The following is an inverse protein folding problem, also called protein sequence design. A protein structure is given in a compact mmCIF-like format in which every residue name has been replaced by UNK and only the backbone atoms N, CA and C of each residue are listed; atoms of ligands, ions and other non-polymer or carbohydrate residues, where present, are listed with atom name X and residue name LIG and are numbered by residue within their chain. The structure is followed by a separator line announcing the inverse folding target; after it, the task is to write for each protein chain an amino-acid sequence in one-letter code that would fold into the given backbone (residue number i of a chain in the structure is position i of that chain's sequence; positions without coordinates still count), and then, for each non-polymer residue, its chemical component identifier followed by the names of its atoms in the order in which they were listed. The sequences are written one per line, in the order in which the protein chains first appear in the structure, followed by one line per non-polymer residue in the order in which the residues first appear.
data_IF_991789753322
#
_entry.id   IF_991789753322
#
_cell.length_a   1.000
_cell.length_b   1.000
_cell.length_c   1.000
_cell.angle_alpha   90.00
_cell.angle_beta   90.00
_cell.angle_gamma   90.00
#
_symmetry.space_group_name_H-M   'P 1'
#
loop_
_entity.id
_entity.type
_entity.pdbx_description
1 polymer ?
#
# COMPACT_ATOMS: atom_id res chain seq x y z
N UNK A 1 -24.41 49.96 -30.42
CA UNK A 1 -24.14 50.99 -30.48
C UNK A 1 -22.58 51.48 -29.43
N UNK A 2 -21.49 51.68 -29.74
CA UNK A 2 -20.69 51.26 -28.46
C UNK A 2 -20.86 53.18 -28.72
N UNK A 3 -20.29 53.80 -27.18
CA UNK A 3 -20.13 55.24 -27.44
C UNK A 3 -18.20 55.07 -26.46
N UNK A 4 -17.53 56.47 -27.10
CA UNK A 4 -16.15 56.64 -27.23
C UNK A 4 -15.61 56.84 -25.89
N UNK A 5 -14.76 56.89 -25.96
CA UNK A 5 -13.59 57.64 -25.17
C UNK A 5 -13.62 59.22 -25.44
N UNK A 6 -13.21 60.09 -24.59
CA UNK A 6 -11.82 61.12 -24.86
C UNK A 6 -11.05 61.29 -24.02
N UNK A 7 -9.87 61.01 -23.89
CA UNK A 7 -8.40 61.97 -24.36
C UNK A 7 -8.02 63.36 -23.25
N UNK A 8 -7.20 62.82 -22.37
CA UNK A 8 -5.94 63.72 -22.76
C UNK A 8 -5.81 65.25 -21.53
N UNK A 9 -5.12 65.03 -20.78
CA UNK A 9 -4.45 66.56 -20.66
C UNK A 9 -3.21 66.50 -20.01
N UNK A 10 -1.78 66.53 -20.59
CA UNK A 10 -0.53 66.91 -20.15
C UNK A 10 -0.23 68.20 -19.55
N UNK A 11 0.19 69.24 -18.37
CA UNK A 11 0.87 70.18 -18.50
C UNK A 11 2.13 70.14 -17.43
N UNK A 12 3.28 70.32 -17.41
CA UNK A 12 4.69 70.11 -16.69
C UNK A 12 4.30 71.65 -15.46
N UNK A 13 6.02 71.68 -15.06
CA UNK A 13 6.32 72.71 -14.16
C UNK A 13 5.57 73.70 -13.38
N UNK A 14 6.33 74.10 -12.75
CA UNK A 14 7.88 74.39 -11.92
C UNK A 14 7.67 75.18 -10.43
N UNK A 15 8.93 75.04 -9.73
CA UNK A 15 9.34 75.60 -8.47
C UNK A 15 8.62 76.18 -7.38
N UNK A 16 9.47 76.17 -6.25
CA UNK A 16 10.55 76.38 -5.70
C UNK A 16 10.57 76.60 -3.86
N UNK A 17 10.94 76.03 -2.92
CA UNK A 17 11.51 77.14 -1.77
C UNK A 17 12.56 76.25 -0.73
N UNK A 18 13.10 76.99 -0.38
CA UNK A 18 14.74 76.59 0.57
C UNK A 18 14.76 75.62 1.84
N UNK A 19 15.45 75.34 2.36
CA UNK A 19 15.85 75.56 3.84
C UNK A 19 16.42 74.36 4.23
N UNK A 20 18.10 74.41 4.52
CA UNK A 20 18.87 73.67 4.62
C UNK A 20 19.20 72.25 6.54
N UNK A 21 20.01 71.89 6.43
CA UNK A 21 20.32 71.57 7.20
C UNK A 21 20.74 69.73 7.14
N UNK A 22 22.51 69.58 7.27
CA UNK A 22 22.50 68.46 7.99
C UNK A 22 23.47 67.48 7.43
N UNK A 23 24.73 67.47 6.97
CA UNK A 23 25.19 66.26 6.56
C UNK A 23 25.57 65.37 8.07
N UNK A 24 24.77 64.14 7.87
CA UNK A 24 25.20 63.00 8.49
C UNK A 24 25.98 61.87 7.51
N UNK A 25 27.12 61.97 7.97
CA UNK A 25 27.79 60.78 7.70
C UNK A 25 27.38 58.98 8.27
N UNK A 26 26.65 58.24 7.42
CA UNK A 26 26.25 56.96 7.64
C UNK A 26 27.51 56.38 7.13
N UNK A 27 28.37 55.00 8.26
CA UNK A 27 29.53 54.14 7.55
C UNK A 27 28.42 52.97 7.35
N UNK A 28 30.01 52.58 5.77
CA UNK A 28 29.10 51.49 5.29
C UNK A 28 28.85 50.21 6.05
N UNK A 29 28.11 49.44 6.05
CA UNK A 29 27.67 48.58 6.48
C UNK A 29 27.55 47.33 6.08
N UNK A 30 28.95 46.45 5.99
CA UNK A 30 28.84 45.23 5.30
C UNK A 30 27.89 44.40 5.36
N UNK A 31 26.83 44.23 3.81
CA UNK A 31 26.28 43.18 3.21
C UNK A 31 26.98 42.09 2.53
N UNK A 32 27.45 41.72 3.69
CA UNK A 32 28.23 39.53 3.17
C UNK A 32 27.94 38.37 4.15
N UNK A 33 26.60 38.42 4.38
CA UNK A 33 26.77 37.46 5.53
C UNK A 33 25.43 36.53 5.03
N UNK A 34 24.15 36.78 4.45
CA UNK A 34 22.94 36.20 4.44
C UNK A 34 23.14 35.27 3.42
N UNK A 35 23.73 34.85 2.26
CA UNK A 35 23.88 34.07 1.20
C UNK A 35 24.03 32.98 1.89
N UNK A 36 25.16 32.75 2.73
CA UNK A 36 25.53 31.22 3.05
C UNK A 36 24.86 30.50 4.16
N UNK A 37 24.28 30.98 4.75
CA UNK A 37 23.08 30.41 5.76
C UNK A 37 21.84 29.69 4.97
N UNK A 38 21.53 30.88 4.11
CA UNK A 38 20.15 30.46 3.43
C UNK A 38 20.59 29.33 2.39
N UNK A 39 21.62 28.80 1.72
CA UNK A 39 22.00 27.55 1.24
C UNK A 39 22.49 26.67 1.84
N UNK A 40 23.04 26.72 2.94
CA UNK A 40 23.00 25.60 4.18
C UNK A 40 22.14 24.99 4.71
N UNK A 41 20.87 25.88 5.05
CA UNK A 41 19.77 25.32 5.21
C UNK A 41 18.83 24.97 4.18
N UNK A 42 18.72 24.80 3.26
CA UNK A 42 18.08 24.71 2.05
C UNK A 42 18.92 23.22 1.73
N UNK A 43 20.54 22.69 1.91
CA UNK A 43 20.75 21.97 1.83
C UNK A 43 20.75 20.49 3.21
N UNK A 44 20.59 21.23 4.09
CA UNK A 44 20.21 20.70 5.40
C UNK A 44 18.61 20.36 5.51
N UNK A 45 17.33 20.89 4.66
CA UNK A 45 16.32 20.74 4.33
C UNK A 45 16.03 19.58 3.59
N UNK A 46 16.94 19.52 2.04
CA UNK A 46 16.95 18.31 0.90
C UNK A 46 17.33 17.39 1.56
N UNK A 47 18.48 17.17 2.47
CA UNK A 47 18.60 16.17 3.36
C UNK A 47 17.76 15.20 4.67
N UNK A 48 16.88 15.55 4.91
CA UNK A 48 16.23 15.22 5.85
C UNK A 48 14.87 14.78 5.72
N UNK A 49 14.36 14.95 4.21
CA UNK A 49 13.09 13.95 3.44
C UNK A 49 13.91 12.90 3.54
N UNK A 50 14.48 12.19 4.56
CA UNK A 50 15.16 10.36 4.37
C UNK A 50 13.90 10.11 3.47
N UNK A 51 14.75 10.11 2.49
CA UNK A 51 13.71 9.34 1.09
C UNK A 51 13.94 8.04 1.49
N UNK A 52 12.49 6.90 2.32
CA UNK A 52 13.03 6.14 2.74
C UNK A 52 12.63 4.91 1.88
N UNK A 53 14.14 3.91 2.40
CA UNK A 53 15.17 2.62 1.54
C UNK A 53 14.13 2.84 0.30
N UNK A 54 14.45 2.06 -0.77
CA UNK A 54 13.75 1.54 -2.00
C UNK A 54 13.61 -0.07 -1.59
N UNK A 55 12.86 -0.96 -1.55
CA UNK A 55 12.77 -1.86 -0.82
C UNK A 55 12.25 -2.81 -2.31
N UNK A 56 11.33 -2.69 -2.89
CA UNK A 56 10.85 -2.75 -4.32
C UNK A 56 11.60 -3.28 -5.15
N UNK A 57 11.75 -4.21 -5.94
CA UNK A 57 13.10 -4.86 -6.67
C UNK A 57 12.61 -4.26 -8.52
N UNK A 58 11.18 -4.07 -8.59
CA UNK A 58 10.95 -3.86 -9.62
C UNK A 58 11.10 -2.16 -10.07
N UNK A 59 11.79 -1.58 -9.07
CA UNK A 59 11.93 0.41 -8.92
C UNK A 59 14.23 -0.03 -8.70
N UNK A 60 14.19 -1.00 -8.78
CA UNK A 60 15.85 -0.99 -8.69
C UNK A 60 16.27 -1.54 -9.82
N UNK A 61 17.80 -0.89 -10.06
CA UNK A 61 18.47 -1.29 -11.04
C UNK A 61 19.28 -3.02 -10.62
N UNK A 62 19.55 -4.09 -11.76
CA UNK A 62 20.10 -4.87 -10.78
C UNK A 62 21.27 -5.21 -10.13
N UNK A 63 22.53 -4.22 -10.38
CA UNK A 63 23.40 -3.70 -9.21
C UNK A 63 22.95 -3.10 -8.04
N UNK A 64 22.21 -2.71 -7.53
CA UNK A 64 21.50 -1.72 -6.19
C UNK A 64 20.90 -3.72 -5.39
N UNK A 65 20.42 -4.38 -6.39
CA UNK A 65 19.78 -5.35 -5.84
C UNK A 65 21.01 -6.39 -5.42
N UNK A 66 21.77 -6.46 -6.31
CA UNK A 66 23.16 -7.28 -6.21
C UNK A 66 23.91 -6.62 -4.31
N UNK A 67 23.93 -5.56 -4.21
CA UNK A 67 24.85 -4.95 -3.45
C UNK A 67 23.82 -4.95 -2.57
N UNK A 68 22.60 -5.09 -2.26
CA UNK A 68 21.23 -5.65 -1.34
C UNK A 68 21.40 -6.22 -0.43
N UNK A 69 21.90 -7.39 -1.51
CA UNK A 69 22.41 -8.79 -1.25
C UNK A 69 23.35 -9.12 -0.38
N UNK A 70 24.57 -8.49 -1.21
CA UNK A 70 26.19 -8.94 -0.72
C UNK A 70 26.57 -8.39 0.08
N UNK A 71 25.99 -7.19 0.34
CA UNK A 71 26.81 -6.08 0.59
C UNK A 71 26.31 -5.58 2.03
N UNK A 72 24.58 -5.45 1.95
CA UNK A 72 23.58 -5.06 3.12
C UNK A 72 23.18 -6.01 3.73
N UNK A 73 23.09 -7.59 3.63
CA UNK A 73 22.76 -8.36 4.51
C UNK A 73 21.11 -8.44 3.91
N UNK A 74 20.56 -8.02 2.74
CA UNK A 74 19.22 -8.45 1.81
C UNK A 74 19.13 -9.78 2.06
N UNK A 75 18.76 -10.58 2.71
CA UNK A 75 18.51 -12.20 2.53
C UNK A 75 17.05 -12.33 2.25
N UNK A 76 16.34 -11.30 2.42
CA UNK A 76 14.65 -12.10 2.68
C UNK A 76 13.58 -11.10 1.20
N UNK A 77 13.05 -12.37 0.68
CA UNK A 77 12.67 -11.62 -0.05
C UNK A 77 10.51 -11.92 -0.14
N UNK A 78 9.98 -10.79 -0.09
CA UNK A 78 8.30 -11.05 0.19
C UNK A 78 7.75 -11.33 -1.42
N UNK A 79 6.95 -12.02 -1.40
CA UNK A 79 6.68 -12.48 -3.24
C UNK A 79 5.02 -12.33 -2.20
N UNK A 80 4.19 -11.32 -2.56
CA UNK A 80 3.08 -11.13 -2.06
C UNK A 80 2.16 -11.05 -3.14
N UNK A 81 0.68 -11.80 -3.35
CA UNK A 81 -0.19 -12.06 -4.28
C UNK A 81 -1.70 -10.91 -3.90
N UNK A 82 -1.79 -10.13 -4.91
CA UNK A 82 -2.77 -9.23 -4.49
C UNK A 82 -3.95 -9.77 -5.02
N UNK A 83 -4.64 -8.86 -6.41
CA UNK A 83 -5.59 -9.79 -6.94
C UNK A 83 -6.22 -8.44 -7.65
N UNK A 84 -7.29 -8.53 -9.00
CA UNK A 84 -8.04 -7.76 -9.37
C UNK A 84 -9.23 -8.05 -9.76
N UNK A 85 -9.98 -7.71 -8.56
CA UNK A 85 -11.47 -8.29 -8.08
C UNK A 85 -12.46 -7.13 -8.22
N UNK A 86 -13.82 -7.27 -8.70
CA UNK A 86 -14.72 -6.77 -8.13
C UNK A 86 -15.01 -6.26 -6.73
N UNK A 87 -15.04 -4.86 -6.13
CA UNK A 87 -15.06 -4.61 -5.27
C UNK A 87 -15.98 -3.37 -4.72
N UNK A 88 -17.41 -4.17 -5.06
CA UNK A 88 -18.75 -3.43 -5.38
C UNK A 88 -18.60 -2.00 -6.41
N UNK A 89 -19.83 -1.07 -5.99
CA UNK A 89 -19.84 -0.16 -7.30
C UNK A 89 -18.38 1.02 -6.70
N UNK A 90 -18.27 1.27 -5.16
CA UNK A 90 -17.76 2.44 -4.86
C UNK A 90 -16.03 2.16 -4.77
N UNK A 91 -15.61 0.97 -5.54
CA UNK A 91 -13.72 0.40 -5.14
C UNK A 91 -13.28 -0.03 -6.62
N UNK A 92 -11.79 0.69 -7.12
CA UNK A 92 -11.33 -0.20 -7.88
C UNK A 92 -10.97 -1.10 -7.66
N UNK A 93 -10.94 -2.20 -9.17
CA UNK A 93 -10.52 -3.74 -9.53
C UNK A 93 -9.71 -3.73 -8.64
N UNK A 94 -8.15 -2.90 -8.63
CA UNK A 94 -7.30 -3.60 -8.21
C UNK A 94 -6.74 -3.55 -6.73
N UNK A 95 -7.67 -3.13 -6.25
CA UNK A 95 -7.78 -2.85 -4.58
C UNK A 95 -6.81 -3.87 -3.67
N UNK A 96 -6.58 -5.23 -4.06
CA UNK A 96 -5.73 -5.72 -3.29
C UNK A 96 -4.39 -5.55 -3.91
N UNK A 97 -4.50 -5.58 -5.24
CA UNK A 97 -2.67 -5.53 -5.97
C UNK A 97 -2.27 -4.07 -5.31
N UNK A 98 -2.57 -2.91 -5.15
CA UNK A 98 -2.89 -1.87 -4.86
C UNK A 98 -2.31 -1.69 -3.00
N UNK A 99 -3.02 -2.44 -2.31
CA UNK A 99 -2.89 -2.42 -0.85
C UNK A 99 -1.47 -3.03 -0.99
N UNK A 100 -1.71 -4.51 -1.27
CA UNK A 100 -0.21 -5.48 -1.15
C UNK A 100 0.70 -4.63 -1.49
N UNK A 101 1.39 -3.88 -2.51
CA UNK A 101 2.14 -3.07 -2.78
C UNK A 101 2.62 -1.85 -1.36
N UNK A 102 1.63 -1.56 -0.76
CA UNK A 102 1.86 -1.06 -0.11
C UNK A 102 2.52 -1.54 1.36
N UNK A 103 1.43 -2.86 1.60
CA UNK A 103 2.05 -3.51 3.11
C UNK A 103 3.20 -4.21 2.55
N UNK A 104 3.52 -4.52 1.76
CA UNK A 104 4.16 -5.70 1.12
C UNK A 104 5.95 -4.70 1.71
N UNK A 105 5.75 -3.42 1.32
CA UNK A 105 6.95 -2.07 1.69
C UNK A 105 6.88 -1.77 2.70
N UNK A 106 6.03 -1.57 3.53
CA UNK A 106 5.72 -1.58 4.91
C UNK A 106 6.31 -2.95 5.54
N UNK A 107 6.11 -3.91 5.74
CA UNK A 107 6.68 -4.92 6.06
C UNK A 107 8.42 -5.33 5.42
N UNK A 108 8.77 -5.13 4.73
CA UNK A 108 10.15 -5.12 4.30
C UNK A 108 10.77 -4.24 4.82
N UNK A 109 10.40 -2.40 5.34
CA UNK A 109 11.35 -2.02 6.20
C UNK A 109 11.41 -2.30 7.34
N UNK A 110 10.14 -2.35 7.83
CA UNK A 110 10.22 -3.35 9.08
C UNK A 110 11.46 -4.97 9.56
N UNK A 111 11.00 -5.25 8.82
CA UNK A 111 12.45 -6.54 8.72
C UNK A 111 13.37 -6.31 8.93
N UNK A 112 13.80 -4.98 7.91
CA UNK A 112 15.25 -3.65 7.68
C UNK A 112 16.13 -5.01 6.95
N UNK A 113 15.78 -6.41 6.67
CA UNK A 113 16.57 -7.41 5.71
C UNK A 113 15.88 -8.13 5.00
N UNK A 114 14.61 -7.26 4.30
CA UNK A 114 13.86 -7.91 2.85
C UNK A 114 13.69 -6.62 2.27
N UNK A 115 13.59 -7.54 0.98
CA UNK A 115 12.94 -6.88 -0.45
C UNK A 115 12.02 -7.21 -0.94
N UNK A 116 11.16 -6.44 -1.26
CA UNK A 116 9.72 -6.70 -2.19
C UNK A 116 9.94 -7.29 -3.67
N UNK A 117 9.41 -8.66 -4.11
CA UNK A 117 9.14 -9.27 -5.60
C UNK A 117 7.77 -8.14 -6.02
N UNK A 118 7.87 -8.24 -7.36
CA UNK A 118 6.68 -7.87 -8.34
C UNK A 118 5.60 -8.40 -7.29
N UNK A 119 4.29 -7.34 -7.09
CA UNK A 119 3.13 -7.72 -6.65
C UNK A 119 2.02 -8.50 -7.68
N UNK A 120 2.00 -10.19 -7.14
CA UNK A 120 1.54 -10.68 -8.65
C UNK A 120 -0.10 -9.95 -8.50
N UNK A 121 -1.02 -9.68 -9.43
CA UNK A 121 -1.80 -8.68 -10.14
C UNK A 121 -3.19 -10.14 -9.74
N UNK A 122 -3.02 -11.34 -9.10
CA UNK A 122 -3.44 -12.73 -9.19
C UNK A 122 -3.91 -13.34 -7.94
N UNK A 123 -4.86 -13.94 -7.75
CA UNK A 123 -5.76 -14.41 -6.98
C UNK A 123 -6.68 -15.57 -7.49
N UNK A 124 -6.36 -16.47 -6.57
CA UNK A 124 -7.75 -17.86 -6.91
C UNK A 124 -8.89 -16.95 -6.13
N UNK A 125 -10.00 -17.41 -7.44
CA UNK A 125 -11.36 -17.01 -6.80
C UNK A 125 -12.04 -18.32 -6.16
N UNK A 126 -12.57 -17.90 -5.01
CA UNK A 126 -13.41 -19.03 -4.46
C UNK A 126 -14.37 -19.22 -5.25
N UNK A 127 -14.83 -20.38 -5.90
CA UNK A 127 -15.98 -21.12 -6.87
C UNK A 127 -17.09 -19.94 -6.84
N UNK A 128 -16.95 -19.07 -7.66
CA UNK A 128 -17.57 -18.27 -8.33
C UNK A 128 -17.47 -17.01 -8.80
N UNK A 129 -15.79 -16.54 -8.76
CA UNK A 129 -15.86 -15.07 -9.03
C UNK A 129 -15.04 -14.88 -10.61
N UNK A 130 -15.28 -14.13 -11.16
CA UNK A 130 -15.31 -13.58 -12.41
C UNK A 130 -16.94 -14.04 -12.74
N UNK A 131 -17.96 -12.87 -12.78
CA UNK A 131 -19.49 -13.00 -13.09
C UNK A 131 -19.34 -11.80 -14.12
N UNK A 132 -20.39 -11.96 -15.19
CA UNK A 132 -20.66 -10.77 -16.44
C UNK A 132 -21.34 -9.97 -15.55
N UNK A 133 -22.13 -9.72 -14.07
CA UNK A 133 -22.55 -9.22 -13.78
C UNK A 133 -21.84 -7.79 -12.63
N UNK A 134 -20.48 -8.30 -12.68
CA UNK A 134 -19.67 -7.25 -12.31
C UNK A 134 -18.74 -7.62 -12.88
N UNK A 135 -18.32 -7.22 -14.47
CA UNK A 135 -17.38 -7.19 -15.08
C UNK A 135 -15.82 -6.64 -14.04
N UNK A 136 -14.96 -7.51 -14.91
CA UNK A 136 -13.49 -7.01 -14.42
C UNK A 136 -12.45 -7.68 -13.82
N UNK A 137 -13.45 -8.46 -13.21
CA UNK A 137 -12.05 -9.56 -12.06
C UNK A 137 -11.07 -10.09 -12.94
N UNK A 138 -10.11 -10.77 -12.66
CA UNK A 138 -9.18 -11.41 -13.49
C UNK A 138 -8.71 -12.17 -12.23
N UNK A 139 -9.02 -14.10 -12.41
CA UNK A 139 -8.38 -14.79 -11.75
C UNK A 139 -7.89 -15.81 -12.19
N UNK A 140 -7.14 -16.75 -11.71
CA UNK A 140 -6.46 -18.04 -11.93
C UNK A 140 -6.89 -18.89 -11.31
N UNK A 141 -6.70 -20.40 -12.57
CA UNK A 141 -7.26 -21.61 -11.83
C UNK A 141 -6.33 -22.05 -10.46
N UNK A 142 -6.82 -22.43 -9.54
CA UNK A 142 -5.98 -23.09 -8.52
C UNK A 142 -4.39 -23.26 -8.72
N UNK A 143 -4.75 -24.48 -9.72
CA UNK A 143 -3.78 -24.68 -10.09
C UNK A 143 -2.53 -23.79 -10.88
N UNK A 144 -2.94 -23.38 -11.70
CA UNK A 144 -2.34 -22.08 -12.88
C UNK A 144 -1.53 -20.81 -11.73
N UNK A 145 -2.27 -20.85 -10.52
CA UNK A 145 -1.78 -20.06 -9.69
C UNK A 145 -0.37 -20.31 -8.83
N UNK A 146 -0.90 -21.73 -8.24
CA UNK A 146 0.27 -22.36 -7.64
C UNK A 146 1.50 -22.28 -8.46
N UNK A 147 1.28 -22.59 -10.18
CA UNK A 147 2.50 -22.51 -11.19
C UNK A 147 3.42 -21.23 -11.14
N UNK A 148 2.46 -20.59 -11.41
CA UNK A 148 3.14 -18.91 -11.67
C UNK A 148 3.85 -18.72 -10.42
N UNK A 149 3.37 -18.46 -8.91
CA UNK A 149 4.29 -18.91 -7.68
C UNK A 149 5.38 -19.30 -7.95
N UNK A 150 5.34 -21.01 -8.42
CA UNK A 150 6.70 -21.91 -8.51
C UNK A 150 7.57 -21.28 -9.11
N UNK A 151 7.37 -20.58 -9.87
CA UNK A 151 8.39 -20.04 -11.21
C UNK A 151 8.96 -18.70 -10.30
N UNK A 152 8.09 -17.56 -9.82
CA UNK A 152 8.55 -16.42 -9.21
C UNK A 152 9.66 -17.19 -8.02
N UNK A 153 9.17 -18.15 -7.05
CA UNK A 153 9.99 -19.00 -6.26
C UNK A 153 11.44 -19.64 -6.89
N UNK A 154 11.56 -19.82 -7.92
CA UNK A 154 12.60 -20.73 -8.44
C UNK A 154 13.27 -19.00 -8.95
N UNK A 155 12.40 -18.59 -9.47
CA UNK A 155 13.71 -16.77 -9.62
C UNK A 155 14.14 -16.56 -8.75
N UNK A 156 13.32 -16.22 -7.55
CA UNK A 156 13.76 -15.31 -6.31
C UNK A 156 14.94 -16.46 -5.57
N UNK A 157 15.24 -17.94 -5.68
CA UNK A 157 16.24 -18.68 -5.45
C UNK A 157 17.59 -18.30 -6.67
N UNK A 158 17.57 -18.53 -7.70
CA UNK A 158 18.11 -18.11 -8.67
C UNK A 158 18.97 -16.90 -8.53
N UNK A 159 18.21 -15.44 -7.89
CA UNK A 159 18.60 -14.22 -7.67
C UNK A 159 19.49 -14.34 -6.37
N UNK A 160 19.84 -15.09 -5.44
CA UNK A 160 20.70 -15.69 -4.69
C UNK A 160 19.84 -15.09 -2.89
N UNK A 161 18.33 -14.89 -2.94
CA UNK A 161 17.55 -14.70 -1.70
C UNK A 161 17.66 -16.15 -0.99
N UNK A 162 17.87 -15.90 0.23
CA UNK A 162 18.02 -17.12 1.36
C UNK A 162 16.87 -17.61 1.91
N UNK A 163 15.82 -16.14 2.10
CA UNK A 163 14.43 -16.48 2.53
C UNK A 163 13.18 -15.88 1.55
N UNK A 164 12.63 -16.78 0.91
CA UNK A 164 11.50 -15.99 -0.13
C UNK A 164 10.47 -16.59 1.31
N UNK A 165 9.04 -15.42 0.99
CA UNK A 165 7.84 -15.40 1.90
C UNK A 165 7.34 -15.19 1.02
N UNK A 166 6.21 -15.85 1.09
CA UNK A 166 4.61 -16.34 0.52
C UNK A 166 3.72 -15.69 1.11
N UNK A 167 3.09 -14.56 0.57
CA UNK A 167 2.07 -13.60 1.67
C UNK A 167 0.75 -13.65 0.14
N UNK A 168 -0.50 -13.35 0.81
CA UNK A 168 -1.63 -12.96 -0.04
C UNK A 168 -2.33 -12.14 0.29
N UNK A 169 -3.36 -11.08 -0.40
CA UNK A 169 -4.00 -9.95 0.27
C UNK A 169 -5.52 -10.43 -0.18
N UNK A 170 -5.51 -11.64 -0.78
CA UNK A 170 -6.94 -12.09 -1.16
C UNK A 170 -7.04 -13.28 -0.45
N UNK A 171 -8.83 -13.35 0.04
CA UNK A 171 -8.58 -14.99 0.92
C UNK A 171 -8.79 -16.16 0.10
N UNK A 172 -8.85 -16.02 -1.62
CA UNK A 172 -8.72 -17.45 -2.17
C UNK A 172 -7.19 -17.13 -2.56
N UNK A 173 -6.50 -18.62 -2.78
CA UNK A 173 -5.31 -18.51 -2.88
C UNK A 173 -4.25 -18.61 -1.83
N UNK A 174 -4.63 -18.75 -0.42
CA UNK A 174 -4.20 -19.31 0.78
C UNK A 174 -3.71 -20.76 1.15
N UNK A 175 -4.93 -21.30 1.12
CA UNK A 175 -4.49 -22.92 0.87
C UNK A 175 -3.31 -23.29 -0.30
N UNK A 176 -3.35 -22.95 -1.09
CA UNK A 176 -2.33 -22.91 -1.98
C UNK A 176 -0.91 -22.39 -2.15
N UNK A 177 -0.84 -21.34 -1.76
CA UNK A 177 0.57 -20.82 -1.28
C UNK A 177 1.25 -21.37 0.19
N UNK A 178 0.42 -21.59 0.70
CA UNK A 178 0.79 -22.78 2.21
C UNK A 178 1.23 -24.27 1.52
N UNK A 179 0.46 -25.03 0.60
CA UNK A 179 0.97 -26.00 0.08
C UNK A 179 2.29 -26.01 -0.98
N UNK A 180 2.53 -24.87 -1.50
CA UNK A 180 3.69 -24.34 -2.39
C UNK A 180 5.03 -24.24 -1.61
N UNK A 181 4.68 -23.27 -0.26
CA UNK A 181 6.07 -23.14 0.63
C UNK A 181 6.35 -24.41 1.31
N UNK A 182 5.42 -25.19 1.40
CA UNK A 182 6.05 -26.70 1.79
C UNK A 182 6.91 -27.31 0.99
N UNK A 183 6.35 -27.17 -0.37
CA UNK A 183 7.00 -27.77 -1.30
C UNK A 183 8.02 -27.25 -2.04
N UNK A 184 8.58 -26.46 -1.69
CA UNK A 184 9.73 -25.67 -2.35
C UNK A 184 10.39 -25.28 -1.20
N UNK A 185 10.08 -25.26 -0.09
CA UNK A 185 11.39 -25.70 1.47
C UNK A 185 11.82 -26.79 0.91
N UNK A 186 11.13 -27.96 1.01
CA UNK A 186 11.78 -29.71 1.09
C UNK A 186 11.96 -29.14 -0.04
N UNK A 187 12.27 -28.83 -1.28
CA UNK A 187 13.28 -28.70 -2.68
C UNK A 187 14.67 -28.12 -2.31
N UNK A 188 14.28 -26.53 -1.78
CA UNK A 188 15.42 -25.98 -1.43
C UNK A 188 16.39 -25.42 -0.15
N UNK A 189 15.23 -25.73 0.33
CA UNK A 189 16.22 -26.29 2.05
C UNK A 189 17.23 -26.93 2.10
N UNK A 190 17.56 -28.13 1.88
CA UNK A 190 18.66 -28.58 1.91
C UNK A 190 19.97 -27.59 1.18
N UNK A 191 19.78 -27.10 0.32
CA UNK A 191 20.96 -25.99 -0.33
C UNK A 191 20.80 -24.32 0.39
N UNK A 192 20.10 -24.58 1.59
CA UNK A 192 20.29 -23.58 2.42
C UNK A 192 19.27 -22.70 2.03
N UNK A 193 18.26 -22.42 1.59
CA UNK A 193 17.37 -21.34 0.77
C UNK A 193 16.47 -21.92 1.55
N UNK A 194 15.40 -21.01 1.90
CA UNK A 194 14.59 -21.63 2.85
C UNK A 194 12.62 -20.51 2.18
N UNK A 195 11.82 -21.30 1.82
CA UNK A 195 10.63 -20.96 1.46
C UNK A 195 9.49 -21.22 2.73
N UNK A 196 8.75 -20.15 2.69
CA UNK A 196 7.60 -19.58 4.19
C UNK A 196 6.28 -19.27 3.39
N UNK A 197 5.52 -19.37 4.44
CA UNK A 197 4.49 -18.86 4.16
C UNK A 197 3.70 -18.14 5.34
N UNK A 198 3.34 -16.87 5.35
CA UNK A 198 2.99 -15.78 6.21
C UNK A 198 1.22 -15.72 5.97
N UNK A 199 0.42 -16.69 6.40
CA UNK A 199 -0.96 -16.00 6.66
C UNK A 199 -1.23 -16.09 7.24
N UNK A 200 -0.53 -14.62 8.80
CA UNK A 200 -1.07 -14.14 9.50
C UNK A 200 -1.09 -12.28 8.85
N UNK A 201 -0.96 -12.30 8.08
CA UNK A 201 -1.00 -11.52 7.54
C UNK A 201 -1.94 -10.88 7.00
N UNK A 202 -3.62 -11.66 6.63
CA UNK A 202 -4.50 -12.15 6.02
C UNK A 202 -5.33 -12.79 6.85
N UNK A 203 -5.18 -14.23 7.18
CA UNK A 203 -6.44 -14.49 8.20
C UNK A 203 -5.97 -14.40 9.83
N UNK A 204 -5.20 -13.95 10.72
CA UNK A 204 -5.10 -13.56 12.38
C UNK A 204 -5.44 -11.89 12.08
N UNK A 205 -5.18 -11.33 10.92
CA UNK A 205 -5.67 -10.15 11.03
C UNK A 205 -6.83 -9.42 10.40
N UNK A 206 -7.58 -10.57 9.63
CA UNK A 206 -8.94 -10.49 9.55
C UNK A 206 -9.55 -10.93 10.83
N UNK A 207 -9.03 -12.01 11.43
CA UNK A 207 -10.06 -12.43 13.07
C UNK A 207 -9.75 -10.88 14.05
N UNK A 208 -8.36 -10.46 13.97
CA UNK A 208 -8.07 -9.72 14.78
C UNK A 208 -9.44 -8.42 14.85
N UNK A 209 -9.19 -7.58 13.82
CA UNK A 209 -10.34 -6.79 12.92
C UNK A 209 -11.78 -6.65 13.23
N UNK A 210 -12.56 -8.50 13.11
CA UNK A 210 -13.61 -8.55 13.29
C UNK A 210 -13.59 -8.58 14.97
N UNK A 211 -12.61 -8.91 15.63
CA UNK A 211 -13.01 -8.99 17.24
C UNK A 211 -13.14 -7.19 17.54
N UNK A 212 -12.48 -6.33 16.75
CA UNK A 212 -12.13 -4.87 16.71
C UNK A 212 -13.78 -4.66 16.58
N UNK A 213 -14.03 -4.87 15.30
CA UNK A 213 -15.38 -4.01 14.85
C UNK A 213 -16.50 -4.51 15.77
N UNK A 214 -16.45 -5.70 16.32
CA UNK A 214 -17.50 -6.16 17.44
C UNK A 214 -17.46 -5.37 18.51
N UNK A 215 -16.02 -4.76 19.42
CA UNK A 215 -15.54 -4.43 20.26
C UNK A 215 -16.47 -2.77 20.02
N UNK A 216 -16.40 -2.26 18.61
CA UNK A 216 -16.72 -1.13 18.25
C UNK A 216 -18.20 -0.88 18.05
N UNK A 217 -19.20 -2.33 18.24
CA UNK A 217 -20.50 -2.28 17.24
C UNK A 217 -20.79 -1.93 15.92
N UNK A 218 -19.90 -1.69 15.49
CA UNK A 218 -19.44 -1.48 13.77
C UNK A 218 -20.02 -3.12 13.28
N UNK A 219 -20.41 -3.29 11.71
CA UNK A 219 -20.55 -4.44 10.83
C UNK A 219 -19.83 -4.95 10.84
N UNK A 220 -19.88 -6.57 10.80
CA UNK A 220 -18.69 -7.66 10.29
C UNK A 220 -18.24 -7.10 8.85
N UNK A 221 -17.39 -7.35 8.60
CA UNK A 221 -16.39 -7.12 7.43
C UNK A 221 -16.20 -8.05 6.61
N UNK A 222 -16.71 -8.74 5.04
CA UNK A 222 -16.33 -9.58 4.37
C UNK A 222 -15.31 -9.32 2.98
N UNK A 223 -15.93 -8.89 2.34
CA UNK A 223 -15.67 -8.26 1.00
C UNK A 223 -15.92 -6.63 0.52
N UNK A 224 -15.10 -6.28 0.20
CA UNK A 224 -15.77 -5.10 0.06
C UNK A 224 -16.13 -4.49 0.83
N UNK A 225 -16.47 -4.45 2.26
CA UNK A 225 -16.93 -3.91 3.70
C UNK A 225 -15.76 -3.16 4.57
N UNK A 226 -16.08 -2.49 5.70
CA UNK A 226 -15.16 -1.63 6.21
C UNK A 226 -13.88 -1.88 6.19
N UNK A 227 -13.38 -3.57 6.20
CA UNK A 227 -11.62 -3.59 5.99
C UNK A 227 -11.06 -2.88 5.09
N UNK A 228 -11.63 -3.61 3.74
CA UNK A 228 -11.32 -2.84 2.20
C UNK A 228 -11.12 -1.69 2.01
N UNK A 229 -12.77 -1.38 1.75
CA UNK A 229 -12.89 0.65 2.16
C UNK A 229 -11.87 1.73 2.53
N UNK A 230 -11.84 0.70 3.97
CA UNK A 230 -11.32 1.84 5.27
C UNK A 230 -9.34 1.90 4.73
N UNK A 231 -8.84 0.68 3.74
CA UNK A 231 -7.47 0.56 3.95
C UNK A 231 -7.45 1.10 2.55
N UNK A 232 -8.21 1.25 1.77
CA UNK A 232 -7.96 1.69 -0.02
C UNK A 232 -8.27 3.36 0.23
N UNK A 233 -9.36 3.92 1.49
CA UNK A 233 -9.22 5.05 1.53
C UNK A 233 -8.18 5.90 2.43
N UNK A 234 -7.06 4.93 3.21
CA UNK A 234 -5.97 5.72 3.80
C UNK A 234 -4.83 5.82 2.90
N UNK A 235 -4.70 4.31 1.83
CA UNK A 235 -3.33 4.33 0.76
C UNK A 235 -3.91 4.94 -0.17
N UNK A 236 -4.95 5.45 -0.58
CA UNK A 236 -5.25 5.81 -1.72
C UNK A 236 -4.32 7.54 -1.96
N UNK A 237 -3.59 7.68 -3.02
CA UNK A 237 -2.74 9.11 -3.47
C UNK A 237 -3.85 10.44 -3.09
N UNK A 238 -4.96 9.98 -3.66
CA UNK A 238 -5.56 11.62 -3.89
C UNK A 238 -7.13 10.93 -3.21
N UNK A 239 -7.69 12.15 -3.31
CA UNK A 239 -9.61 11.90 -3.65
C UNK A 239 -10.57 11.63 -4.34
N UNK A 240 -11.33 10.18 -3.72
CA UNK A 240 -11.39 9.45 -4.84
C UNK A 240 -10.76 8.62 -5.81
N UNK A 241 -9.73 8.56 -5.59
CA UNK A 241 -8.89 7.77 -6.88
C UNK A 241 -8.93 6.02 -6.50
N UNK A 242 -9.17 5.80 -5.53
CA UNK A 242 -9.53 4.17 -5.36
C UNK A 242 -10.77 3.69 -4.75
N UNK A 243 -11.42 4.91 -4.13
CA UNK A 243 -12.50 5.08 -3.22
C UNK A 243 -13.67 5.86 -3.70
N UNK A 244 -14.73 5.73 -4.39
CA UNK A 244 -15.67 6.78 -4.51
C UNK A 244 -16.48 7.18 -3.42
N UNK A 245 -16.75 8.38 -3.54
CA UNK A 245 -17.89 8.62 -2.76
C UNK A 245 -19.40 7.95 -2.32
N UNK A 246 -20.00 7.47 -3.08
CA UNK A 246 -20.68 6.40 -3.64
C UNK A 246 -20.90 5.42 -2.00
N UNK A 247 -19.82 4.54 -2.16
CA UNK A 247 -19.45 4.24 -0.79
C UNK A 247 -20.41 4.40 0.76
N UNK A 248 -20.65 5.64 0.57
CA UNK A 248 -21.52 6.48 2.02
C UNK A 248 -22.96 5.76 2.04
N UNK A 249 -23.23 5.67 0.35
CA UNK A 249 -24.55 5.19 0.20
C UNK A 249 -24.36 3.65 -0.08
N UNK A 250 -23.45 2.82 -0.80
CA UNK A 250 -23.85 1.35 -0.61
C UNK A 250 -24.11 0.81 0.39
N UNK A 251 -24.50 -0.62 0.34
CA UNK A 251 -24.96 -1.10 1.22
C UNK A 251 -24.38 -2.80 0.84
N UNK A 252 -24.34 -3.96 1.20
CA UNK A 252 -24.01 -4.75 0.79
C UNK A 252 -24.74 -5.70 1.22
N UNK A 253 -24.72 -7.07 0.82
CA UNK A 253 -25.19 -8.53 1.56
C UNK A 253 -24.73 -8.68 2.96
N UNK A 254 -25.46 -9.09 3.77
CA UNK A 254 -24.94 -9.11 5.20
C UNK A 254 -24.05 -10.42 5.28
N UNK A 255 -23.01 -10.18 6.17
CA UNK A 255 -21.82 -10.95 6.71
C UNK A 255 -22.47 -11.82 7.39
N UNK A 256 -22.36 -13.31 7.15
CA UNK A 256 -22.47 -14.64 7.63
C UNK A 256 -21.66 -15.13 8.55
N UNK A 257 -22.07 -15.70 9.60
CA UNK A 257 -21.57 -16.63 10.62
C UNK A 257 -21.19 -17.94 9.60
N UNK A 258 -20.03 -18.55 10.09
CA UNK A 258 -19.64 -19.69 9.15
C UNK A 258 -20.78 -20.96 9.80
N UNK A 259 -21.16 -21.27 8.14
CA UNK A 259 -22.16 -22.82 8.45
C UNK A 259 -23.61 -21.72 8.31
N UNK A 260 -23.82 -20.74 8.96
CA UNK A 260 -25.25 -19.81 8.44
C UNK A 260 -25.46 -19.69 6.48
N UNK A 261 -26.73 -19.86 6.54
CA UNK A 261 -27.38 -19.88 5.17
C UNK A 261 -27.96 -18.12 5.14
N UNK A 262 -27.90 -17.93 3.82
CA UNK A 262 -28.64 -16.59 3.80
C UNK A 262 -29.92 -16.69 3.95
N UNK A 263 -31.18 -16.34 4.36
CA UNK A 263 -32.68 -16.23 4.54
C UNK A 263 -33.32 -15.85 3.44
N UNK A 264 -33.87 -17.08 3.01
CA UNK A 264 -34.36 -17.21 1.60
C UNK A 264 -35.23 -15.89 1.47
N UNK A 265 -35.88 -15.42 2.61
CA UNK A 265 -36.74 -14.36 2.52
C UNK A 265 -36.76 -13.12 2.27
N UNK A 266 -35.15 -13.08 2.84
CA UNK A 266 -34.57 -11.39 2.63
C UNK A 266 -33.75 -11.21 1.35
N UNK A 267 -34.30 -9.96 0.56
CA UNK A 267 -33.65 -9.61 -0.73
C UNK A 267 -32.55 -9.87 -0.61
N UNK A 268 -31.73 -9.73 -1.51
CA UNK A 268 -30.19 -9.95 -1.86
C UNK A 268 -29.69 -8.51 -1.89
N UNK A 269 -28.84 -7.70 -1.55
CA UNK A 269 -28.17 -6.42 -2.21
C UNK A 269 -27.80 -6.65 -3.65
N UNK A 270 -27.19 -8.03 -3.70
CA UNK A 270 -26.28 -8.66 -4.76
C UNK A 270 -25.38 -7.35 -6.00
N UNK A 271 -25.14 -7.26 -5.47
CA UNK A 271 -24.08 -5.95 -5.70
C UNK A 271 -22.73 -5.97 -5.82
N UNK A 272 -21.93 -7.45 -5.51
CA UNK A 272 -20.82 -7.39 -5.04
C UNK A 272 -20.03 -6.96 -3.81
N UNK A 273 -20.54 -6.55 -2.69
CA UNK A 273 -20.47 -6.44 -1.19
C UNK A 273 -20.81 -6.92 -0.24
N UNK A 274 -19.97 -7.72 0.63
CA UNK A 274 -20.49 -8.77 1.73
C UNK A 274 -20.23 -8.30 2.52
N UNK A 275 -20.52 -7.42 3.47
CA UNK A 275 -20.70 -6.23 4.60
C UNK A 275 -21.24 -4.81 3.86
N UNK A 276 -21.08 -4.02 4.88
CA UNK A 276 -21.20 -2.49 5.17
C UNK A 276 -19.99 -1.42 4.81
N UNK A 277 -20.27 -0.95 3.89
CA UNK A 277 -18.54 -0.17 3.96
C UNK A 277 -19.17 1.67 4.15
N UNK A 278 -19.89 1.12 4.96
CA UNK A 278 -20.49 3.55 5.08
C UNK A 278 -20.02 3.48 6.17
N UNK A 279 -19.65 2.90 6.91
CA UNK A 279 -18.84 3.51 8.26
C UNK A 279 -16.96 3.48 8.24
N UNK A 280 -16.39 3.55 7.04
CA UNK A 280 -15.07 3.11 6.52
C UNK A 280 -14.88 4.20 6.60
N UNK A 281 -13.75 5.00 7.15
CA UNK A 281 -12.70 5.81 7.63
C UNK A 281 -11.08 5.51 7.12
N UNK A 282 -10.23 6.52 6.94
CA UNK A 282 -8.82 5.86 6.93
C UNK A 282 -8.06 5.96 8.44
N UNK A 283 -8.90 6.32 9.25
CA UNK A 283 -8.05 5.52 10.78
C UNK A 283 -8.15 4.19 10.82
N UNK A 284 -9.29 3.82 10.33
CA UNK A 284 -9.71 2.31 10.35
C UNK A 284 -8.82 1.82 9.52
N UNK A 285 -8.58 2.30 8.30
CA UNK A 285 -7.43 1.81 7.11
C UNK A 285 -6.22 1.86 7.66
N UNK A 286 -5.72 2.31 8.61
CA UNK A 286 -4.46 2.85 8.89
C UNK A 286 -4.24 1.76 10.10
N UNK A 287 -5.49 1.72 10.96
CA UNK A 287 -5.67 0.11 11.97
C UNK A 287 -5.42 -0.69 10.85
N UNK A 288 -6.06 -1.57 10.24
CA UNK A 288 -6.08 -2.32 9.48
C UNK A 288 -4.52 -2.64 8.72
N UNK A 289 -3.97 -1.41 8.44
CA UNK A 289 -2.40 -1.69 7.71
C UNK A 289 -1.60 -1.89 8.84
N UNK A 290 -1.36 -1.64 9.88
CA UNK A 290 -0.45 -1.66 11.31
C UNK A 290 -0.83 -3.19 11.64
N UNK A 291 -2.03 -3.73 11.72
CA UNK A 291 -2.44 -5.24 12.08
C UNK A 291 -1.23 -6.05 11.14
N UNK A 292 -2.08 -5.62 9.83
CA UNK A 292 -1.63 -6.99 9.09
C UNK A 292 0.34 -6.56 8.72
N UNK A 293 1.04 -5.33 9.01
CA UNK A 293 2.04 -5.50 9.52
C UNK A 293 2.58 -5.92 10.23
N UNK A 294 2.04 -5.52 11.02
CA UNK A 294 2.82 -6.23 12.83
C UNK A 294 2.47 -7.91 12.51
N UNK A 295 1.63 -8.14 12.03
CA UNK A 295 1.02 -9.67 12.30
C UNK A 295 2.51 -10.68 11.44
N UNK A 296 2.42 -10.06 9.63
CA UNK A 296 3.38 -10.15 8.86
C UNK A 296 4.77 -10.28 9.64
N UNK A 297 5.27 -9.02 10.35
CA UNK A 297 6.72 -9.24 10.79
C UNK A 297 6.93 -9.79 12.33
N UNK A 298 6.04 -9.85 13.04
CA UNK A 298 5.80 -10.72 13.55
C UNK A 298 5.88 -12.97 13.24
N UNK A 299 5.07 -12.97 12.46
CA UNK A 299 4.82 -14.22 11.96
C UNK A 299 6.48 -14.70 10.88
N UNK A 300 6.90 -13.38 10.06
CA UNK A 300 8.12 -14.02 9.56
C UNK A 300 9.26 -14.04 10.58
N UNK A 301 9.64 -13.42 11.42
CA UNK A 301 10.62 -12.88 12.21
C UNK A 301 10.59 -14.81 13.17
N UNK A 302 9.53 -15.12 13.56
CA UNK A 302 9.19 -16.27 14.07
C UNK A 302 9.77 -17.90 13.59
N UNK A 303 9.06 -17.78 11.96
CA UNK A 303 9.50 -18.61 11.34
C UNK A 303 11.27 -18.82 10.55
N UNK A 304 11.65 -17.66 10.86
CA UNK A 304 13.38 -17.58 9.93
C UNK A 304 14.47 -18.22 10.93
N UNK A 305 13.82 -17.18 12.29
CA UNK A 305 14.33 -17.80 14.00
C UNK A 305 14.26 -18.91 14.18
N UNK A 306 13.46 -19.59 13.84
CA UNK A 306 12.98 -20.81 14.53
C UNK A 306 13.91 -22.06 13.52
N UNK A 307 14.37 -21.40 12.09
CA UNK A 307 15.05 -22.52 11.46
C UNK A 307 16.90 -21.89 11.73
N UNK A 308 17.33 -21.08 12.18
CA UNK A 308 18.35 -20.40 12.35
C UNK A 308 19.09 -21.24 13.73
N UNK A 309 17.69 -21.87 14.41
CA UNK A 309 18.28 -22.71 15.89
C UNK A 309 18.24 -23.79 15.35
N UNK A 310 18.21 -24.43 14.22
CA UNK A 310 18.57 -25.89 13.85
C UNK A 310 19.33 -26.39 13.53
#
# INVERSE_FOLDING_TARGET
MPHEFPKERQDNCDEEHQGPIGRSKMPKLTLTVSVLLSTTIAIAYAQRAEKQEQVEIEQMTYPEIYSAIHDHGKTTVLVYNGGTEQRGPHAVLGGHTLMAHAIASMIARKLGNALVAPVLPFSVNPAGGVDAKWPGSVALAPDLFQKVNEAVVDSMVKNGFKNIVLLGDHGGGQAELGKLAETMDAKYGPQGTHVYFCGDVYEKSRLELADWLTSKRLPLSNHAGISDTSTMLYLQPGREQWVRNIYKTTIGDPVLSPGQRPDPNVPRVNNGVTGDPRPSTPEIGKLVVEMKVNNAVAQITRLIGAKTSR
#
